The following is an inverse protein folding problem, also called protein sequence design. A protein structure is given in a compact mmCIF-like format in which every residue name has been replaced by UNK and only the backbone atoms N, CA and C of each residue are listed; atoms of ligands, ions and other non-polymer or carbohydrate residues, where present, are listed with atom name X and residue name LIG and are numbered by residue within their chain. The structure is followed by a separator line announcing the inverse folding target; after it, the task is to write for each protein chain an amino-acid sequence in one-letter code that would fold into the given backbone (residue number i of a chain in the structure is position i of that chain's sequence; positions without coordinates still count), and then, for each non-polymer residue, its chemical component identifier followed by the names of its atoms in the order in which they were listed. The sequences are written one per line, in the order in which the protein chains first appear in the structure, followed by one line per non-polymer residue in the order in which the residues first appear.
data_IF_441676762374
#
_entry.id   IF_441676762374
#
_cell.length_a   1.000
_cell.length_b   1.000
_cell.length_c   1.000
_cell.angle_alpha   90.00
_cell.angle_beta   90.00
_cell.angle_gamma   90.00
#
_symmetry.space_group_name_H-M   'P 1'
#
loop_
_entity.id
_entity.type
_entity.pdbx_description
1 polymer ?
#
# COMPACT_ATOMS: atom_id res chain seq x y z
N UNK A 1 23.13 -11.86 -22.55
CA UNK A 1 22.88 -10.76 -21.88
C UNK A 1 20.99 -10.90 -20.90
N UNK A 2 21.37 -11.20 -20.00
CA UNK A 2 20.37 -12.53 -19.37
C UNK A 2 19.94 -11.38 -18.32
N UNK A 3 19.10 -10.79 -17.82
CA UNK A 3 19.07 -10.06 -16.12
C UNK A 3 17.54 -9.44 -16.49
N UNK A 4 16.54 -10.29 -16.98
CA UNK A 4 15.31 -9.78 -16.83
C UNK A 4 15.41 -9.98 -14.92
N UNK A 5 14.72 -9.03 -14.49
CA UNK A 5 14.72 -9.13 -12.97
C UNK A 5 13.73 -10.14 -12.68
N UNK A 6 14.10 -11.74 -11.70
CA UNK A 6 13.40 -12.64 -11.79
C UNK A 6 12.22 -12.40 -11.04
N UNK A 7 11.72 -11.36 -10.45
CA UNK A 7 10.76 -11.19 -9.16
C UNK A 7 10.02 -9.74 -9.79
N UNK A 8 8.74 -9.76 -10.60
CA UNK A 8 8.00 -8.37 -10.82
C UNK A 8 6.92 -7.92 -9.63
N UNK A 9 6.73 -8.92 -8.48
CA UNK A 9 5.89 -8.35 -7.80
C UNK A 9 6.00 -9.08 -6.35
N UNK A 10 5.44 -8.33 -5.36
CA UNK A 10 5.96 -9.23 -3.65
C UNK A 10 4.61 -9.49 -3.42
N UNK A 11 3.55 -10.33 -3.42
CA UNK A 11 2.76 -10.77 -2.53
C UNK A 11 2.94 -10.91 -1.53
N UNK A 12 2.02 -10.18 -0.52
CA UNK A 12 2.27 -10.19 1.42
C UNK A 12 1.21 -10.60 1.61
N UNK A 13 0.40 -10.60 2.94
CA UNK A 13 -0.62 -10.27 3.69
C UNK A 13 -0.95 -8.69 4.27
N UNK A 14 -2.03 -8.58 4.37
CA UNK A 14 -2.49 -7.35 4.59
C UNK A 14 -1.46 -7.29 5.90
N UNK A 15 -1.00 -5.58 6.52
CA UNK A 15 0.19 -5.70 7.38
C UNK A 15 -0.76 -5.83 8.67
N UNK A 16 -0.12 -6.99 10.05
CA UNK A 16 -1.19 -6.74 11.25
C UNK A 16 0.20 -5.64 11.95
N UNK A 17 -0.88 -5.25 13.33
CA UNK A 17 -0.03 -4.23 14.03
C UNK A 17 1.24 -4.47 14.19
N UNK A 18 2.21 -5.02 14.70
CA UNK A 18 3.18 -5.92 14.60
C UNK A 18 4.36 -5.79 14.13
N UNK A 19 3.61 -5.98 12.81
CA UNK A 19 4.34 -6.01 11.32
C UNK A 19 4.17 -4.59 10.63
N UNK A 20 3.62 -3.59 11.27
CA UNK A 20 3.71 -2.71 10.11
C UNK A 20 5.08 -2.02 9.60
N UNK A 21 6.40 -1.96 10.78
CA UNK A 21 7.61 -1.78 10.79
C UNK A 21 8.19 -2.75 9.55
N UNK A 22 7.89 -3.95 9.92
CA UNK A 22 9.01 -5.13 8.52
C UNK A 22 8.09 -4.89 7.52
N UNK A 23 6.74 -4.39 7.16
CA UNK A 23 6.57 -4.13 5.98
C UNK A 23 6.62 -2.81 5.13
N UNK A 24 6.71 -1.82 5.87
CA UNK A 24 7.73 -0.67 5.44
C UNK A 24 9.06 -0.83 5.03
N UNK A 25 10.02 -1.50 5.96
CA UNK A 25 11.55 -2.38 5.73
C UNK A 25 11.47 -2.91 4.89
N UNK A 26 10.60 -4.10 4.24
CA UNK A 26 10.33 -4.25 2.49
C UNK A 26 10.13 -3.40 2.17
N UNK A 27 9.39 -3.14 1.54
CA UNK A 27 9.18 -1.54 0.85
C UNK A 27 10.24 -1.25 0.21
N UNK A 28 11.12 -0.71 1.77
CA UNK A 28 12.07 0.04 1.02
C UNK A 28 13.51 -1.10 0.29
N UNK A 29 14.00 -2.25 1.47
CA UNK A 29 14.32 -3.01 1.36
C UNK A 29 15.00 -3.00 -0.95
N UNK A 30 13.17 -3.80 -0.80
CA UNK A 30 13.33 -4.09 -2.56
C UNK A 30 13.03 -2.87 -3.11
N UNK A 31 13.18 -1.70 -2.88
CA UNK A 31 12.59 -0.65 -3.82
C UNK A 31 11.48 -0.46 -4.32
N UNK A 32 10.83 -0.82 -3.44
CA UNK A 32 8.99 -0.75 -4.36
C UNK A 32 8.80 0.43 -4.14
N UNK A 33 8.59 1.05 -5.17
CA UNK A 33 8.00 2.65 -5.47
C UNK A 33 5.90 2.26 -5.55
N UNK A 34 5.95 1.32 -5.80
CA UNK A 34 4.83 1.36 -5.80
C UNK A 34 3.49 -0.06 -4.54
N UNK A 35 2.49 0.08 -4.15
CA UNK A 35 2.17 -0.51 -2.99
C UNK A 35 0.64 -0.97 -3.88
N UNK A 36 -0.13 -2.36 -4.03
CA UNK A 36 -1.17 -2.62 -4.46
C UNK A 36 -2.47 -3.28 -3.40
N UNK A 37 -3.16 -2.07 -2.94
CA UNK A 37 -4.33 -2.69 -1.81
C UNK A 37 -5.40 -2.87 -2.16
N UNK A 38 -6.23 -4.29 -1.91
CA UNK A 38 -6.95 -4.97 -2.39
C UNK A 38 -7.88 -5.48 -1.73
N UNK A 39 -7.67 -4.63 -0.78
CA UNK A 39 -9.48 -5.25 0.41
C UNK A 39 -8.95 -3.96 1.19
N UNK A 40 -10.18 -3.55 1.84
CA UNK A 40 -10.02 -2.34 3.00
C UNK A 40 -9.99 -2.61 4.50
N UNK A 41 -9.30 -1.75 4.97
CA UNK A 41 -8.91 -2.36 6.76
C UNK A 41 -10.46 -2.60 7.02
N UNK A 42 -11.17 -2.50 7.39
CA UNK A 42 -12.50 -3.68 7.47
C UNK A 42 -13.63 -3.13 6.92
N UNK A 43 -13.86 -4.51 6.88
CA UNK A 43 -14.90 -4.84 5.90
C UNK A 43 -16.12 -6.02 6.97
N UNK A 44 -17.58 -5.07 7.09
CA UNK A 44 -18.77 -5.82 7.91
C UNK A 44 -18.45 -5.83 9.22
N UNK A 45 -17.29 -5.14 9.82
CA UNK A 45 -16.54 -5.09 11.57
C UNK A 45 -15.97 -5.65 11.30
N UNK A 46 -15.17 -6.65 10.77
CA UNK A 46 -13.83 -7.59 10.93
C UNK A 46 -13.51 -6.77 9.95
N UNK A 47 -12.19 -7.31 11.26
CA UNK A 47 -10.40 -6.61 10.54
C UNK A 47 -9.92 -7.17 9.88
N UNK A 48 -9.31 -7.12 8.55
CA UNK A 48 -8.74 -7.39 7.40
C UNK A 48 -7.37 -7.43 7.36
N UNK A 49 -7.10 -5.72 7.74
CA UNK A 49 -6.19 -5.30 7.32
C UNK A 49 -5.83 -3.94 8.37
N UNK A 50 -4.70 -4.32 9.12
CA UNK A 50 -4.36 -2.81 9.94
C UNK A 50 -4.03 -2.28 8.62
N UNK A 51 -4.39 -0.54 9.64
CA UNK A 51 -4.24 0.39 9.13
C UNK A 51 -2.53 1.16 9.05
N UNK A 52 -1.53 0.63 7.93
CA UNK A 52 -0.22 0.69 7.75
C UNK A 52 0.06 2.02 7.73
N UNK A 53 -0.72 2.86 7.40
CA UNK A 53 -0.47 4.27 7.32
C UNK A 53 -0.31 5.37 7.72
N UNK A 54 -0.82 6.91 7.97
CA UNK A 54 -1.02 7.43 8.45
C UNK A 54 -2.35 8.25 8.09
N UNK A 55 -3.46 8.31 8.95
CA UNK A 55 -4.60 9.12 8.37
C UNK A 55 -4.10 10.55 7.94
N UNK A 56 -3.39 11.68 8.34
CA UNK A 56 -2.75 12.35 8.33
C UNK A 56 -1.69 13.16 8.65
N UNK A 57 -0.88 13.38 7.76
CA UNK A 57 0.58 14.18 8.35
C UNK A 57 1.76 12.78 8.42
N UNK A 58 2.08 12.74 9.37
CA UNK A 58 3.14 12.20 9.34
C UNK A 58 3.06 10.82 10.82
N UNK A 59 3.77 9.70 10.21
CA UNK A 59 3.66 8.44 11.30
C UNK A 59 4.98 8.03 11.48
N UNK A 60 5.38 8.00 12.89
CA UNK A 60 7.08 7.30 12.88
C UNK A 60 7.10 5.75 13.42
N UNK A 61 7.89 4.64 12.69
CA UNK A 61 8.14 4.25 13.31
C UNK A 61 9.53 3.88 13.63
N UNK A 62 9.85 2.36 14.24
CA UNK A 62 11.22 1.92 14.82
C UNK A 62 12.32 2.18 13.75
N UNK A 63 11.79 1.97 12.54
CA UNK A 63 13.21 2.64 11.65
C UNK A 63 12.74 3.71 10.21
N UNK A 64 11.61 3.81 9.98
CA UNK A 64 11.15 4.89 9.32
C UNK A 64 9.83 5.85 9.88
N UNK A 65 9.98 6.92 9.05
CA UNK A 65 8.48 8.03 9.01
C UNK A 65 8.36 7.53 7.93
N UNK A 66 7.16 7.92 7.74
CA UNK A 66 5.49 7.63 6.46
C UNK A 66 5.10 8.73 6.67
N UNK A 67 4.90 9.77 5.81
CA UNK A 67 4.21 11.03 5.46
C UNK A 67 3.33 10.46 4.71
N UNK A 68 2.00 11.08 4.33
CA UNK A 68 0.87 11.62 3.23
C UNK A 68 1.02 12.19 2.88
N UNK A 69 1.75 12.52 1.97
CA UNK A 69 1.36 13.59 1.16
C UNK A 69 0.17 14.40 0.42
N UNK A 70 -0.45 13.15 0.25
CA UNK A 70 -1.83 13.20 -1.05
C UNK A 70 -2.35 11.95 -0.81
N UNK A 71 -3.95 12.45 -0.72
CA UNK A 71 -4.58 11.26 -0.77
C UNK A 71 -5.83 11.92 -2.15
N UNK A 72 -5.74 11.12 -3.15
CA UNK A 72 -6.68 11.00 -4.44
C UNK A 72 -7.68 10.05 -4.31
N UNK A 73 -9.06 10.34 -4.36
CA UNK A 73 -10.47 9.67 -4.91
C UNK A 73 -10.58 9.68 -5.77
N UNK A 74 -10.72 8.98 -7.02
CA UNK A 74 -10.73 8.65 -8.01
C UNK A 74 -12.03 8.46 -8.99
N UNK A 75 -12.67 7.45 -7.75
CA UNK A 75 -14.00 7.27 -7.78
C UNK A 75 -14.48 6.25 -6.68
N UNK A 76 -15.66 5.42 -6.76
CA UNK A 76 -16.43 4.76 -5.23
C UNK A 76 -15.48 3.35 -5.34
N UNK A 77 -14.73 2.72 -6.74
CA UNK A 77 -13.70 1.69 -6.60
C UNK A 77 -12.60 1.41 -6.08
N UNK A 78 -11.99 2.87 -6.63
CA UNK A 78 -10.61 2.90 -5.69
C UNK A 78 -10.03 4.68 -6.08
N UNK A 79 -9.19 4.88 -4.61
CA UNK A 79 -8.25 5.78 -4.26
C UNK A 79 -6.47 5.42 -4.64
N UNK A 80 -5.83 6.75 -4.44
CA UNK A 80 -4.68 6.46 -4.73
C UNK A 80 -3.83 7.62 -3.32
N UNK A 81 -2.95 7.06 -2.92
CA UNK A 81 -1.94 7.51 -1.90
C UNK A 81 -0.67 8.37 -1.93
N UNK A 82 0.00 9.03 -2.13
CA UNK A 82 1.12 9.09 -2.39
C UNK A 82 2.16 9.32 -0.64
N UNK A 83 3.14 8.75 -0.44
CA UNK A 83 4.11 9.04 0.71
C UNK A 83 5.12 9.32 0.12
N UNK A 84 5.83 10.04 1.37
CA UNK A 84 7.62 10.20 1.43
C UNK A 84 7.54 8.81 2.75
N UNK A 85 8.52 8.57 2.02
CA UNK A 85 8.90 7.27 3.25
C UNK A 85 10.52 7.82 3.37
N UNK A 86 10.29 8.52 4.52
CA UNK A 86 11.99 8.36 5.37
C UNK A 86 12.45 7.02 6.03
N UNK A 87 14.04 6.72 5.46
CA UNK A 87 14.64 5.79 6.50
C UNK A 87 15.54 6.88 7.83
N UNK A 88 14.97 6.62 9.07
CA UNK A 88 15.58 7.64 10.14
C UNK A 88 16.86 7.42 10.47
N UNK A 89 18.00 6.44 10.21
CA UNK A 89 18.68 5.71 10.14
C UNK A 89 19.53 6.70 9.02
N UNK A 90 19.46 6.61 7.77
CA UNK A 90 20.32 6.93 6.97
C UNK A 90 19.90 8.15 6.10
N UNK A 91 18.57 9.02 6.71
CA UNK A 91 17.83 10.44 6.54
C UNK A 91 17.49 10.42 5.12
N UNK A 92 17.69 8.96 4.10
CA UNK A 92 17.26 8.89 2.81
C UNK A 92 15.61 8.96 3.03
N UNK A 93 15.35 9.36 1.32
CA UNK A 93 13.91 9.60 1.64
C UNK A 93 13.44 9.24 -0.11
N UNK A 94 12.55 8.34 -0.02
CA UNK A 94 11.44 7.64 -1.23
C UNK A 94 10.19 7.97 -1.50
N UNK A 95 9.87 8.23 -2.92
CA UNK A 95 8.30 8.40 -2.67
C UNK A 95 7.77 6.74 -3.09
N UNK A 96 6.39 6.53 -2.28
CA UNK A 96 5.68 5.65 -2.39
C UNK A 96 4.34 5.66 -2.81
N UNK A 97 3.95 5.01 -3.71
CA UNK A 97 2.42 5.25 -4.17
C UNK A 97 1.49 3.78 -3.98
N UNK A 98 0.34 4.21 -3.03
CA UNK A 98 -0.62 3.27 -3.00
C UNK A 98 -1.77 3.44 -3.76
N UNK A 99 -2.03 2.23 -4.31
CA UNK A 99 -3.30 2.25 -5.33
C UNK A 99 -4.00 1.50 -4.05
N UNK A 100 -5.07 1.78 -3.74
CA UNK A 100 -6.22 1.13 -2.91
C UNK A 100 -7.55 0.95 -3.51
N UNK A 101 -7.97 -0.35 -3.75
CA UNK A 101 -9.04 -0.46 -4.37
C UNK A 101 -10.12 -1.17 -3.23
N UNK A 102 -11.15 -0.26 -3.49
CA UNK A 102 -12.45 -0.72 -2.25
C UNK A 102 -13.50 -1.15 -2.21
N UNK A 103 -13.61 -2.05 -3.62
CA UNK A 103 -14.84 -2.32 -4.30
C UNK A 103 -14.87 -4.36 -4.38
N UNK A 104 -13.74 -4.72 -3.87
CA UNK A 104 -13.32 -5.97 -4.11
C UNK A 104 -13.78 -6.43 -2.41
N UNK A 105 -15.04 -7.18 -2.72
CA UNK A 105 -15.53 -7.91 -0.93
C UNK A 105 -14.99 -9.50 -0.87
N UNK A 106 -14.54 -9.45 0.45
CA UNK A 106 -14.13 -10.93 0.77
C UNK A 106 -15.08 -12.19 -0.33
N UNK A 107 -16.37 -11.65 0.32
CA UNK A 107 -17.52 -12.96 -0.28
C UNK A 107 -17.41 -12.99 -1.75
N UNK A 108 -17.15 -12.07 -2.38
CA UNK A 108 -17.48 -12.47 -3.88
C UNK A 108 -16.19 -11.93 -4.82
N UNK A 109 -16.51 -11.83 -6.40
CA UNK A 109 -16.20 -11.01 -6.90
C UNK A 109 -16.11 -9.16 -7.34
N UNK A 110 -15.68 -8.30 -7.59
CA UNK A 110 -15.97 -7.26 -8.20
C UNK A 110 -17.65 -6.99 -9.29
N UNK A 111 -18.53 -6.34 -8.77
CA UNK A 111 -19.35 -6.29 -10.00
C UNK A 111 -19.55 -6.11 -11.06
N UNK A 112 -18.08 -5.77 -11.25
CA UNK A 112 -17.43 -5.30 -12.58
C UNK A 112 -16.20 -5.71 -13.14
N UNK A 113 -15.82 -5.93 -14.34
CA UNK A 113 -14.31 -6.77 -14.20
C UNK A 113 -13.79 -5.07 -14.84
N UNK A 114 -14.85 -4.09 -15.26
CA UNK A 114 -14.33 -2.42 -15.76
C UNK A 114 -13.49 -1.86 -15.03
N UNK A 115 -14.18 -1.54 -13.51
CA UNK A 115 -13.25 -1.10 -12.42
C UNK A 115 -12.11 -1.36 -12.25
N UNK A 116 -11.57 -2.70 -12.07
CA UNK A 116 -10.40 -3.31 -12.29
C UNK A 116 -9.45 -3.62 -13.03
N UNK A 117 -9.62 -3.48 -14.79
CA UNK A 117 -9.42 -2.86 -15.53
C UNK A 117 -8.90 -1.31 -15.74
N UNK A 118 -9.77 -0.69 -15.54
CA UNK A 118 -9.58 0.61 -15.20
C UNK A 118 -8.23 0.68 -14.39
N UNK A 119 -8.58 0.86 -12.97
CA UNK A 119 -7.88 0.64 -11.77
C UNK A 119 -5.88 -0.05 -12.24
N UNK A 120 -5.89 -0.63 -13.61
CA UNK A 120 -4.67 -1.27 -13.54
C UNK A 120 -3.99 -0.53 -14.60
N UNK A 121 -4.54 0.05 -15.49
CA UNK A 121 -3.90 1.48 -16.41
C UNK A 121 -3.81 2.17 -16.06
#
# INVERSE_FOLDING_TARGET
TDSDPKCKYIATQGPLPQTTNAFWQMVWENGSSVIVALTRPIEDGVTMCHHYWPAAGNERLTSFEVNLVSEHIWCDDYLVRSFYLKNIQTMETRTVTQFHFLTWSELGTPPSAKSLLDFRR
#
